data_IF_218603446610
#
_entry.id   IF_218603446610
#
_cell.length_a   1.000
_cell.length_b   1.000
_cell.length_c   1.000
_cell.angle_alpha   90.00
_cell.angle_beta   90.00
_cell.angle_gamma   90.00
#
_symmetry.space_group_name_H-M   'P 1'
#
loop_
_entity.id
_entity.type
_entity.pdbx_description
1 polymer ?
#
# COMPACT_ATOMS: atom_id res chain seq x y z
N UNK A 1 -27.39 37.62 -34.97
CA UNK A 1 -25.59 37.22 -35.42
C UNK A 1 -24.81 36.80 -34.25
N UNK A 2 -25.58 34.80 -34.85
CA UNK A 2 -24.34 34.44 -33.65
C UNK A 2 -22.69 34.51 -33.96
N UNK A 3 -21.65 34.41 -33.40
CA UNK A 3 -20.70 34.37 -33.08
C UNK A 3 -20.04 33.33 -33.30
N UNK A 4 -19.94 32.74 -34.05
CA UNK A 4 -19.22 31.24 -35.00
C UNK A 4 -17.83 31.15 -33.81
N UNK A 5 -18.10 30.61 -32.93
CA UNK A 5 -16.47 30.25 -32.03
C UNK A 5 -16.06 29.48 -32.84
N UNK A 6 -14.90 30.03 -33.39
CA UNK A 6 -13.69 29.40 -34.66
C UNK A 6 -13.22 28.05 -33.76
N UNK A 7 -14.00 26.88 -34.20
CA UNK A 7 -13.47 25.45 -34.03
C UNK A 7 -11.98 25.38 -33.83
N UNK A 8 -11.64 24.68 -33.02
CA UNK A 8 -10.12 24.59 -32.89
C UNK A 8 -9.57 23.90 -34.22
N UNK A 9 -8.60 24.10 -35.08
CA UNK A 9 -7.99 23.23 -35.82
C UNK A 9 -7.29 22.16 -35.57
N UNK A 10 -8.12 21.17 -36.21
CA UNK A 10 -8.09 19.39 -36.27
C UNK A 10 -6.58 19.25 -35.50
N UNK A 11 -5.72 19.91 -36.09
CA UNK A 11 -4.58 19.44 -36.26
C UNK A 11 -3.83 19.88 -34.74
N UNK A 12 -4.40 20.88 -34.05
CA UNK A 12 -4.27 21.59 -33.21
C UNK A 12 -4.89 20.67 -31.76
N UNK A 13 -5.97 20.22 -32.10
CA UNK A 13 -6.73 19.45 -30.97
C UNK A 13 -5.92 17.82 -31.39
N UNK A 14 -5.46 17.45 -31.92
CA UNK A 14 -4.64 16.55 -31.99
C UNK A 14 -3.33 16.44 -31.40
N UNK A 15 -2.72 17.73 -31.65
CA UNK A 15 -1.41 18.25 -31.25
C UNK A 15 -1.78 18.33 -29.05
N UNK A 16 -2.61 18.84 -29.22
CA UNK A 16 -2.62 18.54 -27.64
C UNK A 16 -2.92 17.83 -27.38
N UNK A 17 -4.12 16.76 -27.78
CA UNK A 17 -4.29 15.63 -27.20
C UNK A 17 -2.98 14.40 -26.90
N UNK A 18 -2.24 15.16 -27.84
CA UNK A 18 -0.74 14.23 -27.95
C UNK A 18 -0.25 14.36 -26.31
N UNK A 19 0.23 15.77 -26.46
CA UNK A 19 0.75 16.43 -25.18
C UNK A 19 0.20 16.13 -23.66
N UNK A 20 -1.46 15.94 -23.79
CA UNK A 20 -2.34 15.39 -22.85
C UNK A 20 -1.98 13.79 -22.20
N UNK A 21 -1.62 13.03 -23.55
CA UNK A 21 -1.36 12.19 -23.22
C UNK A 21 0.28 11.76 -22.83
N UNK A 22 1.04 12.38 -23.08
CA UNK A 22 2.29 12.30 -22.66
C UNK A 22 2.06 12.50 -21.08
N UNK A 23 1.31 13.43 -20.98
CA UNK A 23 1.11 14.08 -19.78
C UNK A 23 0.39 13.40 -18.29
N UNK A 24 0.22 11.72 -19.02
CA UNK A 24 -0.43 10.54 -18.22
C UNK A 24 -2.27 11.00 -18.13
N UNK A 25 -2.58 12.31 -18.90
CA UNK A 25 -3.93 12.23 -19.03
C UNK A 25 -5.03 11.90 -20.09
N UNK A 26 -4.72 10.36 -20.07
CA UNK A 26 -5.08 9.90 -21.49
C UNK A 26 -6.46 9.98 -21.55
N UNK A 27 -7.78 9.96 -20.55
CA UNK A 27 -9.01 10.71 -20.58
C UNK A 27 -9.23 11.73 -21.42
N UNK A 28 -8.56 13.11 -21.25
CA UNK A 28 -8.83 13.97 -21.74
C UNK A 28 -8.40 13.90 -23.04
N UNK A 29 -7.14 13.20 -23.62
CA UNK A 29 -6.66 12.84 -25.23
C UNK A 29 -8.02 12.15 -25.87
N UNK A 30 -8.67 11.52 -25.24
CA UNK A 30 -9.69 10.05 -25.66
C UNK A 30 -11.13 11.09 -26.37
N UNK A 31 -11.56 11.96 -24.74
CA UNK A 31 -12.46 12.85 -25.42
C UNK A 31 -12.03 13.53 -26.66
N UNK A 32 -10.93 14.11 -26.38
CA UNK A 32 -10.34 15.66 -27.68
C UNK A 32 -10.12 14.59 -29.08
N UNK A 33 -9.96 13.72 -29.30
CA UNK A 33 -9.63 13.24 -30.47
C UNK A 33 -10.66 12.41 -31.11
N UNK A 34 -11.68 12.05 -29.60
CA UNK A 34 -13.42 11.61 -30.52
C UNK A 34 -14.21 12.95 -31.28
N UNK A 35 -13.71 13.86 -30.56
CA UNK A 35 -14.43 15.94 -31.14
C UNK A 35 -14.22 15.54 -32.95
N UNK A 36 -12.97 15.84 -33.17
CA UNK A 36 -12.06 15.16 -33.77
C UNK A 36 -12.15 14.42 -35.07
N UNK A 37 -12.79 13.18 -34.70
CA UNK A 37 -12.97 11.72 -35.52
C UNK A 37 -14.53 11.83 -35.69
N UNK A 38 -15.19 12.72 -34.80
CA UNK A 38 -16.97 12.65 -35.55
C UNK A 38 -17.07 14.05 -36.35
N UNK A 39 -16.10 14.88 -36.41
CA UNK A 39 -16.22 16.07 -36.99
C UNK A 39 -15.76 15.46 -38.82
N UNK A 40 -14.59 14.76 -38.73
CA UNK A 40 -13.70 14.46 -39.72
C UNK A 40 -13.51 12.68 -39.27
N UNK A 41 -14.39 11.60 -39.98
CA UNK A 41 -14.39 10.06 -39.75
C UNK A 41 -13.17 10.18 -40.54
N UNK A 42 -12.32 10.50 -41.20
CA UNK A 42 -11.34 10.70 -42.46
C UNK A 42 -9.55 10.99 -41.40
N UNK A 43 -10.00 10.94 -40.28
CA UNK A 43 -8.93 11.69 -39.89
C UNK A 43 -8.06 10.87 -39.10
N UNK A 44 -6.87 10.19 -39.93
CA UNK A 44 -5.61 9.16 -39.70
C UNK A 44 -4.94 9.83 -38.21
N UNK A 45 -4.78 10.91 -38.08
CA UNK A 45 -3.82 11.52 -36.58
C UNK A 45 -4.78 11.32 -35.80
N UNK A 46 -5.84 11.62 -36.14
CA UNK A 46 -7.37 11.40 -35.03
C UNK A 46 -7.06 10.49 -33.95
N UNK A 47 -7.29 8.74 -35.23
CA UNK A 47 -7.51 7.95 -34.98
C UNK A 47 -6.24 7.21 -34.20
N UNK A 48 -5.06 7.66 -34.69
CA UNK A 48 -3.67 7.12 -34.42
C UNK A 48 -3.80 7.63 -32.93
N UNK A 49 -3.70 8.93 -32.77
CA UNK A 49 -3.87 9.56 -31.23
C UNK A 49 -4.79 8.73 -30.11
N UNK A 50 -6.17 8.94 -30.58
CA UNK A 50 -6.74 7.70 -30.02
C UNK A 50 -6.27 6.68 -29.10
N UNK A 51 -6.07 5.87 -30.31
CA UNK A 51 -5.65 4.53 -30.53
C UNK A 51 -4.15 4.35 -29.26
N UNK A 52 -3.36 4.99 -29.13
CA UNK A 52 -2.66 5.33 -28.13
C UNK A 52 -3.00 5.43 -27.05
N UNK A 53 -3.92 6.65 -26.66
CA UNK A 53 -4.30 7.01 -25.49
C UNK A 53 -5.10 5.94 -24.72
N UNK A 54 -5.46 5.41 -25.63
CA UNK A 54 -6.54 4.12 -25.28
C UNK A 54 -5.66 2.91 -24.37
N UNK A 55 -5.07 2.44 -25.31
CA UNK A 55 -3.77 1.64 -25.02
C UNK A 55 -3.04 1.87 -23.65
N UNK A 56 -2.56 3.66 -23.37
CA UNK A 56 -2.12 4.02 -22.03
C UNK A 56 -3.07 3.73 -21.19
N UNK A 57 -4.68 3.81 -21.25
CA UNK A 57 -5.13 4.07 -20.12
C UNK A 57 -5.67 2.65 -19.86
N UNK A 58 -4.50 1.30 -20.35
CA UNK A 58 -4.79 -0.07 -20.30
C UNK A 58 -6.21 -0.70 -20.44
N UNK A 59 -6.88 -0.17 -21.85
CA UNK A 59 -7.66 -0.04 -22.99
C UNK A 59 -7.23 -0.58 -24.06
N UNK A 60 -6.79 -2.15 -24.31
CA UNK A 60 -5.76 -2.56 -25.51
C UNK A 60 -6.88 -2.78 -26.59
N UNK A 61 -8.06 -3.38 -26.48
CA UNK A 61 -9.13 -3.82 -27.42
C UNK A 61 -9.42 -2.48 -27.87
N UNK A 62 -10.10 -1.71 -27.29
CA UNK A 62 -10.38 -0.06 -27.93
C UNK A 62 -9.28 0.27 -28.72
N UNK A 63 -7.93 0.74 -27.90
CA UNK A 63 -6.98 1.13 -28.56
C UNK A 63 -6.25 0.52 -29.62
N UNK A 64 -6.21 -0.51 -29.83
CA UNK A 64 -5.54 -1.54 -31.16
C UNK A 64 -6.91 -1.30 -32.13
N UNK A 65 -8.14 -0.77 -31.81
CA UNK A 65 -9.05 -1.00 -33.01
C UNK A 65 -9.25 0.40 -33.49
N UNK A 66 -8.78 1.05 -32.39
CA UNK A 66 -8.98 2.79 -33.29
C UNK A 66 -7.27 2.72 -33.83
N UNK A 67 -6.05 2.17 -34.06
CA UNK A 67 -5.06 2.37 -33.92
C UNK A 67 -4.88 1.05 -35.63
N UNK A 68 -5.94 0.01 -35.94
CA UNK A 68 -6.08 -0.91 -37.13
C UNK A 68 -6.89 0.23 -37.90
N UNK A 69 -7.95 0.92 -37.57
CA UNK A 69 -8.84 2.26 -38.11
C UNK A 69 -7.91 3.64 -39.12
N UNK A 70 -7.04 3.68 -37.95
CA UNK A 70 -5.62 4.47 -38.40
C UNK A 70 -4.98 3.69 -39.57
N UNK A 71 -4.36 2.53 -39.84
CA UNK A 71 -4.31 1.89 -40.82
C UNK A 71 -4.58 1.27 -41.97
N UNK A 72 -5.92 1.23 -41.64
CA UNK A 72 -7.00 1.20 -42.85
C UNK A 72 -7.60 2.61 -43.84
N UNK A 73 -7.08 3.71 -42.95
CA UNK A 73 -7.49 4.70 -43.73
C UNK A 73 -5.99 5.28 -44.27
N UNK A 74 -4.86 4.56 -44.04
CA UNK A 74 -3.04 4.68 -44.47
C UNK A 74 -2.19 3.93 -44.08
N UNK A 75 -2.58 3.03 -45.22
CA UNK A 75 -1.63 1.65 -44.83
C UNK A 75 -0.37 2.06 -44.87
N UNK A 76 0.07 2.94 -45.38
CA UNK A 76 1.45 3.88 -45.55
C UNK A 76 2.46 4.59 -44.19
N UNK A 77 1.06 5.06 -43.25
CA UNK A 77 1.54 5.94 -42.44
C UNK A 77 2.20 4.87 -41.05
N UNK A 78 3.70 5.28 -41.60
CA UNK A 78 4.37 5.14 -40.35
C UNK A 78 4.52 5.13 -39.30
N UNK A 79 3.88 6.20 -38.74
CA UNK A 79 3.57 6.36 -37.41
C UNK A 79 2.59 5.46 -36.78
N UNK A 80 1.40 5.28 -37.48
CA UNK A 80 0.71 4.61 -37.01
C UNK A 80 0.87 3.04 -37.09
N UNK A 81 1.71 2.42 -38.14
CA UNK A 81 2.56 1.22 -38.00
C UNK A 81 2.83 1.23 -36.86
N UNK A 82 4.27 2.01 -36.74
CA UNK A 82 4.77 2.01 -35.23
C UNK A 82 4.21 2.16 -33.90
N UNK A 83 3.04 3.08 -33.71
CA UNK A 83 2.20 2.61 -32.74
C UNK A 83 1.64 1.48 -32.92
N UNK A 84 0.67 1.06 -33.74
CA UNK A 84 0.20 -0.51 -33.39
C UNK A 84 1.25 -1.67 -33.28
N UNK A 85 2.39 -1.74 -34.28
CA UNK A 85 3.36 -2.84 -33.86
C UNK A 85 4.14 -3.04 -32.35
N UNK A 86 4.18 -1.49 -31.55
CA UNK A 86 4.26 -1.25 -30.33
C UNK A 86 2.99 -1.73 -29.46
N UNK A 87 2.34 -1.06 -29.37
CA UNK A 87 1.06 -1.56 -28.22
C UNK A 87 0.80 -3.19 -28.19
N UNK A 88 0.85 -3.08 -29.62
CA UNK A 88 0.46 -4.87 -29.58
C UNK A 88 1.31 -5.59 -29.25
N UNK A 89 2.79 -5.37 -29.21
CA UNK A 89 3.40 -6.17 -28.30
C UNK A 89 3.43 -5.93 -27.11
N UNK A 90 3.21 -4.87 -26.67
CA UNK A 90 2.83 -4.55 -25.04
C UNK A 90 1.79 -5.15 -24.26
N UNK A 91 0.42 -5.04 -25.22
CA UNK A 91 -0.85 -5.76 -25.07
C UNK A 91 -0.18 -7.33 -24.72
N UNK A 92 0.71 -8.01 -25.52
CA UNK A 92 0.89 -9.66 -25.77
C UNK A 92 1.42 -9.70 -24.87
N UNK A 93 2.87 -9.03 -24.28
CA UNK A 93 3.47 -9.15 -22.64
C UNK A 93 2.62 -8.96 -21.64
N UNK A 94 2.16 -7.81 -21.53
CA UNK A 94 0.91 -7.69 -20.44
C UNK A 94 0.04 -9.11 -20.25
N UNK A 95 -0.24 -9.67 -21.00
CA UNK A 95 -1.68 -10.54 -21.07
C UNK A 95 -0.85 -12.33 -20.71
N UNK A 96 0.72 -12.21 -21.20
CA UNK A 96 1.83 -12.95 -20.43
C UNK A 96 1.71 -13.27 -19.34
N UNK A 97 2.32 -11.55 -18.63
CA UNK A 97 2.39 -11.42 -16.78
C UNK A 97 1.64 -11.83 -16.01
N UNK A 98 0.40 -11.33 -16.64
CA UNK A 98 -1.17 -11.62 -15.83
C UNK A 98 -1.15 -13.32 -16.25
N UNK A 99 -1.00 -14.11 -17.02
CA UNK A 99 -1.12 -15.15 -16.91
C UNK A 99 0.00 -16.27 -16.71
N UNK A 100 1.34 -16.12 -16.18
CA UNK A 100 1.87 -16.03 -15.57
C UNK A 100 1.86 -15.82 -14.20
N UNK A 101 1.54 -15.16 -13.62
CA UNK A 101 0.70 -14.58 -11.89
C UNK A 101 -0.18 -15.73 -11.80
N UNK A 102 -1.34 -15.68 -12.94
CA UNK A 102 -2.24 -16.61 -12.54
C UNK A 102 -2.15 -18.09 -12.40
N UNK A 103 -1.10 -18.50 -13.09
CA UNK A 103 -0.21 -19.96 -12.79
C UNK A 103 0.79 -19.91 -11.81
N UNK A 104 1.06 -18.76 -11.10
CA UNK A 104 1.96 -18.61 -9.64
C UNK A 104 3.16 -18.67 -10.18
N UNK A 105 3.61 -18.44 -11.23
CA UNK A 105 4.81 -18.19 -12.25
C UNK A 105 5.51 -16.85 -11.29
N UNK A 106 5.75 -16.67 -10.48
CA UNK A 106 5.81 -15.48 -9.78
C UNK A 106 7.08 -14.59 -10.29
N UNK A 107 7.98 -14.95 -10.93
CA UNK A 107 9.31 -14.76 -11.37
C UNK A 107 9.66 -14.03 -12.54
N UNK A 108 8.55 -15.60 -13.96
CA UNK A 108 7.83 -15.40 -14.99
C UNK A 108 7.18 -13.75 -15.36
N UNK A 109 6.37 -13.69 -14.08
CA UNK A 109 5.22 -12.70 -14.01
C UNK A 109 5.86 -10.79 -13.78
N UNK A 110 6.78 -11.11 -12.83
CA UNK A 110 7.54 -10.32 -12.98
C UNK A 110 8.71 -9.61 -13.95
N UNK A 111 9.28 -10.35 -14.41
CA UNK A 111 10.57 -10.72 -16.04
C UNK A 111 9.56 -10.14 -17.01
N UNK A 112 8.12 -10.45 -17.13
CA UNK A 112 7.01 -9.90 -17.97
C UNK A 112 6.18 -8.86 -17.96
N UNK A 113 5.88 -8.27 -16.45
CA UNK A 113 5.65 -6.77 -16.73
C UNK A 113 6.81 -6.27 -16.21
N UNK A 114 8.07 -6.29 -16.52
CA UNK A 114 8.92 -4.92 -16.43
C UNK A 114 9.26 -5.36 -18.46
N UNK A 115 9.24 -6.55 -18.99
CA UNK A 115 9.19 -6.51 -20.28
C UNK A 115 8.31 -4.91 -20.73
N UNK A 116 6.58 -5.76 -20.38
CA UNK A 116 5.88 -4.80 -20.41
C UNK A 116 5.59 -3.18 -20.33
N UNK A 117 6.37 -3.06 -19.07
CA UNK A 117 6.55 -1.44 -18.99
C UNK A 117 7.93 -0.95 -19.83
N UNK A 118 9.14 -1.61 -20.34
CA UNK A 118 9.66 -1.72 -21.22
C UNK A 118 9.68 -1.33 -22.70
N UNK A 119 8.80 -1.99 -22.99
CA UNK A 119 7.93 -1.86 -24.40
C UNK A 119 6.60 -0.93 -24.37
N UNK A 120 5.81 -0.82 -23.73
CA UNK A 120 5.12 0.66 -23.29
C UNK A 120 5.39 1.84 -23.75
N UNK A 121 6.60 2.12 -22.86
CA UNK A 121 7.79 3.46 -22.66
C UNK A 121 6.39 4.45 -22.30
N UNK A 122 5.27 4.08 -21.61
CA UNK A 122 4.70 4.69 -20.80
C UNK A 122 4.63 6.08 -20.10
N UNK A 123 4.46 6.99 -20.08
CA UNK A 123 4.48 8.43 -19.07
C UNK A 123 4.23 7.50 -17.69
N UNK A 124 5.17 7.95 -16.69
CA UNK A 124 5.21 7.25 -15.44
C UNK A 124 3.82 8.41 -14.55
N UNK A 125 3.02 8.42 -14.94
CA UNK A 125 1.69 9.39 -15.08
C UNK A 125 0.51 8.59 -15.76
N UNK A 126 0.71 7.82 -16.68
CA UNK A 126 -0.25 7.12 -17.13
C UNK A 126 -1.20 6.24 -16.41
N UNK A 127 -2.46 5.69 -16.75
CA UNK A 127 -2.70 4.81 -15.93
C UNK A 127 -2.41 3.28 -16.28
N UNK A 128 -2.23 3.09 -17.35
CA UNK A 128 -1.15 1.53 -17.60
C UNK A 128 0.45 1.55 -17.15
N UNK A 129 0.94 2.38 -17.02
CA UNK A 129 2.20 2.37 -15.79
C UNK A 129 1.61 2.52 -14.24
N UNK A 130 0.95 3.07 -14.07
CA UNK A 130 -0.11 2.19 -12.42
C UNK A 130 -0.07 0.77 -12.37
N UNK A 131 -1.03 0.57 -12.94
CA UNK A 131 -1.58 -0.75 -13.44
C UNK A 131 -0.79 -1.61 -13.33
N UNK A 132 0.49 -1.49 -14.61
CA UNK A 132 1.73 -2.32 -14.10
C UNK A 132 2.30 -2.54 -12.78
N UNK A 133 3.07 -1.61 -12.73
CA UNK A 133 3.69 -1.38 -12.07
C UNK A 133 3.38 -2.17 -9.94
N UNK A 134 1.82 -1.84 -10.33
CA UNK A 134 1.65 -2.58 -9.20
C UNK A 134 0.99 -3.43 -9.43
N UNK A 135 0.52 -4.23 -10.71
CA UNK A 135 0.55 -5.83 -10.80
C UNK A 135 1.91 -6.38 -10.22
N UNK A 136 3.61 -5.20 -11.09
CA UNK A 136 4.32 -5.89 -10.34
C UNK A 136 5.03 -6.28 -9.30
N UNK A 137 4.75 -5.15 -8.58
CA UNK A 137 4.17 -5.42 -7.26
C UNK A 137 3.93 -6.55 -6.31
N UNK A 138 2.67 -6.86 -7.15
CA UNK A 138 1.64 -8.03 -6.19
C UNK A 138 3.05 -9.52 -6.54
N UNK A 139 3.50 -9.44 -7.41
CA UNK A 139 4.52 -10.33 -7.88
C UNK A 139 5.68 -11.11 -7.03
N UNK A 140 6.39 -9.16 -6.45
CA UNK A 140 7.20 -9.22 -5.82
C UNK A 140 7.04 -9.24 -4.40
N UNK A 141 5.85 -9.02 -4.02
CA UNK A 141 5.64 -9.75 -2.50
C UNK A 141 5.52 -10.71 -2.86
N UNK A 142 4.70 -11.67 -3.70
CA UNK A 142 4.50 -13.09 -3.60
C UNK A 142 6.00 -14.10 -3.45
N UNK A 143 7.13 -12.74 -3.80
CA UNK A 143 8.39 -13.64 -4.23
C UNK A 143 9.29 -13.35 -3.21
N UNK A 144 8.77 -12.64 -2.07
CA UNK A 144 9.14 -12.07 -0.83
C UNK A 144 10.09 -10.95 -1.21
N UNK A 145 10.17 -10.48 -2.47
CA UNK A 145 11.16 -9.20 -2.74
C UNK A 145 10.10 -7.77 -1.74
N UNK A 146 9.79 -8.08 -0.68
CA UNK A 146 9.10 -6.35 0.12
C UNK A 146 9.54 -5.30 -0.17
N UNK A 147 11.03 -4.92 -0.46
CA UNK A 147 11.66 -3.28 -0.54
C UNK A 147 11.13 -3.22 -1.80
N UNK A 148 11.73 -4.18 -2.86
CA UNK A 148 11.35 -4.04 -4.13
C UNK A 148 9.92 -3.62 -4.48
N UNK A 149 8.95 -4.38 -3.88
CA UNK A 149 7.26 -4.02 -4.23
C UNK A 149 6.99 -2.82 -3.20
N UNK A 150 7.65 -2.83 -2.39
CA UNK A 150 7.06 -0.83 -2.08
C UNK A 150 7.44 -0.19 -2.60
N UNK A 151 9.26 -0.34 -3.39
CA UNK A 151 9.43 0.66 -4.27
C UNK A 151 8.03 1.09 -5.32
N UNK A 152 7.76 -0.34 -5.93
CA UNK A 152 6.68 -0.60 -6.85
C UNK A 152 5.12 0.19 -6.04
N UNK A 153 4.86 0.02 -5.22
CA UNK A 153 3.74 0.57 -4.82
C UNK A 153 3.53 2.43 -4.89
N UNK A 154 4.81 2.76 -4.24
CA UNK A 154 5.28 4.05 -4.20
C UNK A 154 4.89 4.90 -5.68
N UNK A 155 5.61 4.33 -6.83
CA UNK A 155 5.52 4.62 -8.16
C UNK A 155 3.76 4.41 -8.08
N UNK A 156 3.25 3.68 -8.09
CA UNK A 156 1.62 3.17 -8.88
C UNK A 156 0.91 4.50 -7.92
N UNK A 157 1.48 4.71 -6.53
CA UNK A 157 0.53 5.84 -5.86
C UNK A 157 1.15 7.04 -6.01
N UNK A 158 2.25 7.88 -7.03
CA UNK A 158 2.99 8.59 -7.49
C UNK A 158 2.30 9.01 -8.64
N UNK A 159 1.79 8.16 -9.54
CA UNK A 159 1.16 7.88 -10.82
C UNK A 159 -0.30 8.19 -10.77
N UNK A 160 -0.78 7.20 -9.24
CA UNK A 160 -2.33 7.56 -9.51
C UNK A 160 -2.39 7.55 -8.06
N UNK A 161 -2.68 8.99 -7.34
CA UNK A 161 -2.98 8.86 -5.85
C UNK A 161 -4.63 7.98 -5.16
N UNK A 162 -5.11 7.50 -5.62
CA UNK A 162 -6.74 7.06 -5.59
C UNK A 162 -6.33 5.00 -5.91
N UNK A 163 -5.17 4.84 -6.16
CA UNK A 163 -4.50 3.25 -6.76
C UNK A 163 -4.67 2.40 -5.41
N UNK A 164 -6.23 1.82 -5.23
CA UNK A 164 -6.21 0.93 -3.70
C UNK A 164 -5.42 -0.18 -4.13
N UNK A 165 -5.05 -1.28 -5.20
CA UNK A 165 -4.06 -2.54 -4.80
C UNK A 165 -3.02 -1.79 -4.45
N UNK A 166 -2.14 -0.66 -4.87
CA UNK A 166 -0.78 0.44 -4.46
C UNK A 166 -1.00 0.03 -3.22
N UNK A 167 -1.51 0.79 -2.20
CA UNK A 167 -1.92 0.71 -0.98
C UNK A 167 -2.02 -0.77 -0.03
N UNK A 168 -2.68 -1.77 -0.71
CA UNK A 168 -2.98 -2.82 0.20
C UNK A 168 -1.88 -3.47 -0.28
N UNK A 169 -0.79 -3.68 -1.03
CA UNK A 169 0.23 -4.70 -1.39
C UNK A 169 1.59 -3.66 -0.42
N UNK A 170 1.19 -2.86 -0.36
CA UNK A 170 2.20 -1.52 0.73
C UNK A 170 2.26 -1.81 1.65
N UNK A 171 0.73 -2.10 2.18
CA UNK A 171 0.33 -2.31 3.63
C UNK A 171 1.22 -3.83 4.13
N UNK A 172 1.13 -4.20 3.20
CA UNK A 172 1.47 -5.71 3.63
C UNK A 172 2.82 -6.17 3.30
N UNK A 173 3.57 -5.01 2.83
CA UNK A 173 4.96 -5.30 2.83
C UNK A 173 5.53 -5.00 3.71
N UNK A 174 4.34 -3.70 4.54
CA UNK A 174 5.49 -3.35 5.21
C UNK A 174 5.17 -4.18 6.89
N UNK A 175 4.06 -4.68 7.00
CA UNK A 175 4.02 -5.64 7.65
C UNK A 175 5.00 -7.11 7.95
N UNK A 176 5.38 -7.27 6.31
CA UNK A 176 6.36 -8.38 6.51
C UNK A 176 7.74 -7.72 7.04
N UNK A 177 8.40 -6.22 6.68
CA UNK A 177 9.20 -5.93 6.92
C UNK A 177 9.29 -5.32 8.32
N UNK A 178 8.31 -5.81 8.99
CA UNK A 178 8.55 -5.19 10.43
C UNK A 178 8.33 -4.12 10.90
N UNK A 179 7.41 -3.08 9.79
CA UNK A 179 7.34 -1.71 10.14
C UNK A 179 5.36 -1.55 10.33
N UNK A 180 4.99 -2.20 11.17
CA UNK A 180 3.66 -2.25 11.33
C UNK A 180 2.85 -0.83 11.75
N UNK A 181 3.53 0.44 11.81
CA UNK A 181 3.06 1.38 12.53
C UNK A 181 2.58 2.10 10.90
N UNK A 182 3.86 2.26 10.03
CA UNK A 182 3.45 2.89 8.62
C UNK A 182 2.59 2.14 7.72
N UNK A 183 2.57 0.74 7.55
CA UNK A 183 1.33 0.32 7.41
C UNK A 183 0.30 0.25 8.02
N UNK A 184 -0.15 0.69 8.92
CA UNK A 184 -1.50 1.08 9.94
C UNK A 184 -2.02 2.33 8.99
N UNK A 185 -0.77 3.40 9.03
CA UNK A 185 -0.88 4.53 7.68
C UNK A 185 -1.66 4.44 6.54
N UNK A 186 -0.98 3.39 5.74
CA UNK A 186 -0.96 3.20 4.58
C UNK A 186 -2.69 2.74 4.06
N UNK A 187 -2.54 1.73 5.17
CA UNK A 187 -4.45 0.52 5.34
C UNK A 187 -5.32 1.89 5.63
N UNK A 188 -4.96 2.41 6.36
CA UNK A 188 -6.00 3.82 7.17
C UNK A 188 -6.60 4.65 5.78
N UNK A 189 -5.42 5.26 4.75
CA UNK A 189 -5.64 5.34 3.66
C UNK A 189 -6.77 4.79 2.29
N UNK A 190 -6.30 3.70 2.57
CA UNK A 190 -7.39 2.60 1.86
C UNK A 190 -8.02 2.32 2.15
N UNK A 191 -8.89 2.32 3.75
CA UNK A 191 -9.94 2.13 4.47
C UNK A 191 -10.60 3.76 4.26
N UNK A 192 -10.46 5.06 3.90
CA UNK A 192 -10.95 5.88 3.61
C UNK A 192 -11.35 6.29 2.41
N UNK A 193 -11.04 5.66 1.46
CA UNK A 193 -11.29 5.25 -0.32
C UNK A 193 -12.77 4.32 0.24
N UNK A 194 -12.94 3.14 0.89
CA UNK A 194 -13.34 2.09 0.55
C UNK A 194 -13.91 1.73 2.40
N UNK A 195 -14.60 2.14 3.07
CA UNK A 195 -14.59 1.78 4.51
C UNK A 195 -15.70 0.41 4.80
N UNK A 196 -15.79 -0.04 3.62
CA UNK A 196 -16.48 -1.40 3.72
C UNK A 196 -15.67 -2.50 3.38
N UNK A 197 -14.50 -2.50 2.97
CA UNK A 197 -13.49 -3.87 2.71
C UNK A 197 -12.94 -4.34 4.26
N UNK A 198 -13.78 -5.45 4.42
CA UNK A 198 -13.65 -6.02 5.80
C UNK A 198 -12.02 -6.99 5.73
N UNK A 199 -11.04 -7.03 4.71
CA UNK A 199 -10.14 -7.43 3.98
C UNK A 199 -8.83 -6.60 4.53
N UNK A 200 -9.58 -4.85 4.37
CA UNK A 200 -8.62 -4.13 4.60
C UNK A 200 -8.72 -3.90 6.02
N UNK A 201 -10.02 -3.98 6.71
CA UNK A 201 -10.22 -3.52 8.43
C UNK A 201 -9.27 -4.75 8.89
N UNK A 202 -9.02 -5.95 8.68
CA UNK A 202 -8.45 -6.88 9.39
C UNK A 202 -6.99 -6.94 9.21
N UNK A 203 -6.18 -6.30 7.73
CA UNK A 203 -4.74 -5.58 7.80
C UNK A 203 -4.87 -4.50 8.77
N UNK A 204 -5.77 -3.76 8.56
CA UNK A 204 -5.24 -2.06 9.29
C UNK A 204 -5.26 -2.54 11.11
N UNK A 205 -6.36 -3.39 11.52
CA UNK A 205 -6.47 -3.98 13.19
C UNK A 205 -5.31 -4.66 13.08
N UNK A 206 -4.60 -5.54 12.47
CA UNK A 206 -3.80 -6.62 12.54
C UNK A 206 -2.06 -5.49 12.48
N UNK A 207 -2.45 -4.41 11.65
CA UNK A 207 -1.12 -3.88 11.95
C UNK A 207 -1.05 -3.00 13.12
N UNK A 208 -1.84 -2.29 13.95
CA UNK A 208 -2.51 -1.38 14.57
C UNK A 208 -1.81 -2.03 16.18
N UNK A 209 -2.21 -3.44 16.05
CA UNK A 209 -2.00 -4.14 17.20
C UNK A 209 -0.66 -4.42 17.33
N UNK A 210 0.40 -5.19 16.09
CA UNK A 210 1.51 -5.20 16.11
C UNK A 210 2.54 -3.90 16.56
N UNK A 211 1.83 -3.11 16.02
CA UNK A 211 2.47 -1.46 16.41
C UNK A 211 2.06 -1.08 17.86
N UNK A 212 0.91 -1.36 18.48
CA UNK A 212 1.02 -1.18 19.97
C UNK A 212 2.06 -2.47 20.44
N UNK A 213 1.64 -3.70 20.31
CA UNK A 213 2.62 -4.67 20.70
C UNK A 213 4.46 -4.29 20.51
N UNK A 214 5.06 -3.84 19.77
CA UNK A 214 6.22 -2.99 19.63
C UNK A 214 6.82 -2.36 20.91
N UNK A 215 5.70 -1.18 20.94
CA UNK A 215 5.53 -0.25 21.70
C UNK A 215 5.63 -0.55 23.60
N UNK A 216 4.88 -1.82 23.77
CA UNK A 216 4.30 -2.14 24.92
C UNK A 216 5.93 -2.45 25.88
N UNK A 217 5.95 -2.44 27.39
CA UNK A 217 6.78 -1.72 27.92
C UNK A 217 7.20 -3.62 28.43
N UNK A 218 8.46 -4.27 28.55
CA UNK A 218 9.24 -5.70 28.61
C UNK A 218 8.90 -5.73 29.94
N UNK A 219 7.87 -6.24 30.35
CA UNK A 219 7.81 -6.31 32.25
C UNK A 219 8.56 -7.31 32.73
N UNK A 220 8.96 -8.56 31.57
CA UNK A 220 9.74 -9.23 32.06
C UNK A 220 11.76 -8.97 32.10
N UNK A 221 11.80 -7.69 31.25
CA UNK A 221 13.06 -7.21 31.76
C UNK A 221 13.23 -6.11 32.41
N UNK A 222 12.18 -5.95 32.63
CA UNK A 222 11.68 -4.59 33.66
C UNK A 222 11.82 -5.27 35.27
N UNK A 223 11.49 -6.56 35.60
CA UNK A 223 11.69 -7.25 36.69
C UNK A 223 13.13 -8.18 36.56
N UNK A 224 13.66 -8.28 35.53
CA UNK A 224 14.69 -9.04 35.46
C UNK A 224 14.70 -10.55 35.69
N UNK A 225 13.23 -11.12 35.31
CA UNK A 225 13.33 -12.41 35.45
C UNK A 225 12.85 -13.39 33.93
N UNK A 226 12.66 -14.74 33.95
CA UNK A 226 12.55 -15.20 32.59
C UNK A 226 11.34 -15.42 32.47
N UNK A 227 10.51 -15.24 31.20
CA UNK A 227 9.01 -15.46 30.45
C UNK A 227 9.03 -16.89 30.91
N UNK A 228 9.35 -17.87 31.69
CA UNK A 228 8.95 -19.05 31.97
C UNK A 228 8.28 -18.74 33.49
N UNK A 229 9.33 -17.32 34.69
CA UNK A 229 9.37 -17.29 35.68
C UNK A 229 7.57 -17.57 36.47
N UNK A 230 7.94 -18.03 37.85
CA UNK A 230 6.25 -18.70 38.64
C UNK A 230 6.19 -17.06 39.13
N UNK A 231 5.00 -17.03 39.77
CA UNK A 231 4.47 -15.93 40.44
C UNK A 231 5.39 -15.41 41.49
N UNK A 232 5.81 -16.67 42.22
CA UNK A 232 6.52 -16.27 43.74
C UNK A 232 8.31 -15.79 43.03
N UNK A 233 8.69 -16.56 42.35
CA UNK A 233 9.84 -15.64 41.39
C UNK A 233 9.60 -14.13 41.11
N UNK A 234 8.67 -13.90 40.50
CA UNK A 234 8.06 -12.59 39.96
C UNK A 234 8.06 -11.70 41.09
N UNK A 235 7.56 -12.10 42.21
CA UNK A 235 7.02 -11.09 43.83
C UNK A 235 8.45 -10.94 44.14
N UNK A 236 9.65 -11.82 44.06
CA UNK A 236 10.87 -11.88 44.66
C UNK A 236 11.88 -10.93 43.93
N UNK A 237 11.60 -10.92 43.08
CA UNK A 237 12.63 -10.36 41.72
C UNK A 237 12.03 -8.79 41.83
N UNK A 238 10.14 -8.50 42.13
CA UNK A 238 10.01 -7.31 42.38
C UNK A 238 10.68 -6.58 43.62
N UNK A 239 10.21 -7.74 44.72
CA UNK A 239 10.90 -6.90 46.22
C UNK A 239 12.49 -6.01 46.09
N UNK A 240 13.37 -7.02 45.11
CA UNK A 240 14.66 -6.72 45.15
C UNK A 240 14.57 -5.39 44.60
N UNK A 241 14.56 -5.51 43.21
CA UNK A 241 14.13 -4.53 42.07
C UNK A 241 13.77 -2.63 42.78
N UNK A 242 12.68 -3.47 43.46
CA UNK A 242 11.94 -1.93 44.28
C UNK A 242 12.86 -1.71 45.44
N UNK A 243 13.56 -1.96 46.31
CA UNK A 243 14.86 -1.73 47.25
C UNK A 243 15.98 -1.18 46.56
N UNK A 244 16.35 -1.84 44.90
CA UNK A 244 17.21 -0.61 44.32
C UNK A 244 16.61 0.55 43.83
N UNK A 245 15.45 0.81 43.23
CA UNK A 245 15.06 1.95 42.83
C UNK A 245 14.04 2.67 43.92
N UNK A 246 13.57 2.31 45.18
CA UNK A 246 13.06 3.17 45.60
C UNK A 246 13.62 4.67 45.93
N UNK A 247 12.93 5.94 46.03
CA UNK A 247 12.67 6.95 45.59
C UNK A 247 13.49 7.46 46.71
N UNK A 248 13.54 7.40 47.94
CA UNK A 248 14.84 7.71 49.29
C UNK A 248 16.08 6.88 48.55
N UNK A 249 16.28 6.52 48.46
CA UNK A 249 17.68 5.83 48.34
C UNK A 249 18.40 7.14 47.61
N UNK A 250 17.66 7.49 46.40
CA UNK A 250 17.94 8.56 45.11
C UNK A 250 17.79 9.72 45.31
N UNK A 251 17.37 10.28 46.97
CA UNK A 251 16.43 11.40 47.27
C UNK A 251 17.76 12.80 47.00
N UNK A 252 18.64 12.32 47.46
CA UNK A 252 20.31 12.78 47.79
C UNK A 252 21.07 13.24 46.05
N UNK A 253 20.21 12.42 45.45
CA UNK A 253 21.73 12.18 44.10
C UNK A 253 20.69 13.77 43.10
N UNK A 254 21.22 13.13 41.61
CA UNK A 254 20.84 14.83 41.09
C UNK A 254 19.26 14.37 40.47
N UNK A 255 19.10 15.42 39.65
CA UNK A 255 17.41 15.60 39.45
C UNK A 255 16.99 14.53 38.39
N UNK A 256 18.37 13.79 37.21
CA UNK A 256 18.23 12.99 36.34
C UNK A 256 17.93 11.99 37.16
N UNK A 257 18.75 10.96 38.24
CA UNK A 257 18.75 10.14 38.71
C UNK A 257 17.64 9.77 39.47
N UNK A 258 16.73 11.09 40.08
CA UNK A 258 15.77 10.67 40.51
C UNK A 258 14.53 10.70 39.74
N UNK A 259 14.41 10.95 38.61
CA UNK A 259 13.69 11.06 37.61
C UNK A 259 13.54 9.82 36.82
N UNK A 260 15.05 9.34 36.80
CA UNK A 260 15.17 7.48 36.07
C UNK A 260 14.55 6.57 37.31
N UNK A 261 14.81 6.71 38.76
CA UNK A 261 14.50 5.74 40.15
C UNK A 261 13.18 5.96 40.03
N UNK A 262 12.13 7.34 39.84
CA UNK A 262 10.90 7.06 39.97
C UNK A 262 10.33 6.82 38.78
N UNK A 263 10.57 6.75 37.55
CA UNK A 263 10.53 5.91 36.23
C UNK A 263 10.52 4.52 36.02
N UNK A 264 11.80 3.99 36.77
CA UNK A 264 11.84 2.38 36.95
C UNK A 264 10.99 2.23 37.89
N UNK A 265 10.69 2.76 39.26
CA UNK A 265 10.12 2.08 40.75
C UNK A 265 8.57 2.38 39.68
N UNK A 266 7.94 3.00 39.17
CA UNK A 266 6.88 2.87 38.63
C UNK A 266 6.80 1.81 37.40
N UNK A 267 7.34 2.00 36.69
CA UNK A 267 7.53 0.61 35.67
C UNK A 267 7.71 -1.28 36.30
N UNK A 268 8.33 -1.02 37.69
CA UNK A 268 8.28 -1.69 38.57
C UNK A 268 6.48 -2.41 39.00
N UNK A 269 5.87 -1.22 39.79
CA UNK A 269 5.02 -1.42 39.70
C UNK A 269 3.60 -1.94 39.16
N UNK A 270 3.72 -1.10 38.09
CA UNK A 270 3.07 -1.84 36.24
C UNK A 270 3.45 -2.96 36.22
N UNK A 271 4.59 -3.88 36.04
CA UNK A 271 5.18 -5.17 35.58
C UNK A 271 4.37 -6.12 36.64
N UNK A 272 4.22 -5.59 37.84
CA UNK A 272 4.09 -6.55 38.77
C UNK A 272 2.84 -6.81 38.77
N UNK A 273 1.79 -5.86 38.75
CA UNK A 273 0.20 -5.88 38.53
C UNK A 273 -0.06 -6.67 37.39
N UNK A 274 0.32 -6.64 35.92
CA UNK A 274 0.34 -7.68 34.63
C UNK A 274 0.77 -8.78 35.55
N UNK A 275 1.90 -9.08 36.05
CA UNK A 275 2.70 -10.63 35.40
C UNK A 275 1.78 -11.30 36.95
N UNK A 276 1.41 -10.50 38.10
CA UNK A 276 1.10 -11.71 38.87
C UNK A 276 -0.27 -12.28 38.68
N UNK A 277 -0.90 -11.29 37.70
CA UNK A 277 -2.11 -11.69 37.51
C UNK A 277 -2.28 -13.18 36.13
N UNK A 278 -2.42 -14.09 36.60
CA UNK A 278 -2.51 -15.12 35.62
C UNK A 278 -3.34 -15.00 34.24
N UNK A 279 -4.61 -14.05 34.50
CA UNK A 279 -5.14 -13.93 33.55
C UNK A 279 -4.53 -12.69 32.28
N UNK A 280 -4.39 -11.53 33.24
CA UNK A 280 -3.24 -10.03 32.86
C UNK A 280 -2.00 -10.78 31.84
N UNK A 281 -1.51 -11.65 32.50
CA UNK A 281 0.13 -12.03 31.66
C UNK A 281 -0.21 -13.31 30.73
N UNK A 282 -1.37 -13.65 30.97
CA UNK A 282 -2.03 -14.61 29.71
C UNK A 282 -1.85 -13.74 28.77
N UNK A 283 -2.69 -12.45 28.70
CA UNK A 283 -3.11 -11.71 28.10
C UNK A 283 -1.88 -10.63 27.44
N UNK A 284 -1.15 -10.53 28.06
CA UNK A 284 0.71 -10.02 27.45
C UNK A 284 1.13 -11.18 27.21
N UNK A 285 1.58 -11.87 27.24
CA UNK A 285 2.09 -12.92 26.47
C UNK A 285 0.86 -13.24 24.59
N UNK A 286 0.12 -13.16 25.06
CA UNK A 286 -0.43 -12.72 23.80
C UNK A 286 -0.06 -11.38 22.83
N UNK A 287 0.64 -10.47 23.61
CA UNK A 287 0.71 -9.62 22.50
C UNK A 287 0.14 -8.17 22.92
N UNK A 288 -1.01 -8.11 23.90
CA UNK A 288 -1.75 -6.95 24.37
C UNK A 288 -1.09 -5.90 25.02
N UNK A 289 -1.41 -4.78 25.06
CA UNK A 289 -0.98 -3.48 25.70
C UNK A 289 -1.79 -3.56 26.87
N UNK A 290 -1.37 -2.41 27.74
CA UNK A 290 -1.69 -2.45 29.27
C UNK A 290 -3.47 -1.84 29.47
N UNK A 291 -3.85 -1.16 28.44
CA UNK A 291 -4.92 -0.52 27.92
C UNK A 291 -5.58 -2.28 27.55
N UNK A 292 -5.73 -2.26 26.69
CA UNK A 292 -5.89 -3.61 26.13
C UNK A 292 -6.46 -4.70 27.22
N UNK A 293 -5.49 -5.51 27.80
CA UNK A 293 -5.18 -6.08 28.90
C UNK A 293 -6.65 -5.49 30.08
N UNK A 294 -6.04 -4.88 30.52
CA UNK A 294 -7.18 -4.04 31.74
C UNK A 294 -8.38 -3.91 31.13
N UNK A 295 -8.85 -3.90 29.92
CA UNK A 295 -10.09 -3.80 29.19
C UNK A 295 -10.81 -5.07 29.20
N UNK A 296 -10.16 -6.20 28.79
CA UNK A 296 -10.37 -7.41 28.33
C UNK A 296 -10.33 -8.29 29.93
N UNK A 297 -9.76 -8.07 30.85
CA UNK A 297 -9.62 -8.38 32.65
C UNK A 297 -10.91 -8.09 32.67
N UNK A 298 -11.45 -6.81 32.54
CA UNK A 298 -13.16 -5.78 33.31
C UNK A 298 -13.47 -7.16 32.48
N UNK A 299 -13.87 -6.44 30.87
CA UNK A 299 -14.83 -7.64 30.89
C UNK A 299 -15.10 -9.24 31.00
N UNK A 300 -13.89 -9.79 31.22
CA UNK A 300 -14.38 -11.53 31.46
C UNK A 300 -14.59 -10.95 33.09
N UNK A 301 -13.75 -10.52 33.80
CA UNK A 301 -14.74 -10.47 35.54
C UNK A 301 -16.01 -9.93 35.45
N UNK A 302 -16.80 -8.86 34.65
CA UNK A 302 -18.32 -8.67 34.23
C UNK A 302 -18.98 -9.55 33.35
N UNK A 303 -18.05 -10.57 32.90
CA UNK A 303 -18.88 -11.77 32.09
C UNK A 303 -19.02 -13.19 33.06
N UNK A 304 -18.15 -13.62 33.95
CA UNK A 304 -18.28 -14.32 35.66
C UNK A 304 -19.61 -13.74 36.79
N UNK A 305 -19.28 -12.53 36.57
CA UNK A 305 -20.55 -11.78 37.35
C UNK A 305 -22.03 -12.21 37.03
N UNK A 306 -22.26 -12.20 35.88
CA UNK A 306 -23.75 -12.63 34.90
C UNK A 306 -24.10 -14.22 35.18
N UNK A 307 -22.80 -14.88 35.27
CA UNK A 307 -23.29 -16.23 34.54
C UNK A 307 -23.42 -17.46 36.05
N UNK A 308 -23.09 -16.62 37.26
CA UNK A 308 -23.83 -16.83 38.23
C UNK A 308 -24.69 -16.21 39.36
#
# INVERSE_FOLDING_TARGET
MYKRQATPCAAATIGAARAETFLGRCDRATRATLSVIREDPGNVSAYAARGHALCLSDDFDQGLKHLKEALRLDPDGADAQRAFRRMKKTADALTRARESFKRRAFEEARDAFTETLALADAPERSPLFAEVVSERAQALLRLRLHEEALADCDLAVAAREDHKRAYYVAGSCLIALGRPAEAAERLEVLLKMDPSDETTKKHHEKAVFETRKAKRPRYYEVLGVSSVASVPEIKQAYKARCMEWHPDRHATKSDEEKALAERNFKALGEALEIMEDPMKRKLYDEGYDKEAIAERAEAARRAAHRGG
#
